data_IF_783790082557
#
_entry.id   IF_783790082557
#
_cell.length_a   1.000
_cell.length_b   1.000
_cell.length_c   1.000
_cell.angle_alpha   90.00
_cell.angle_beta   90.00
_cell.angle_gamma   90.00
#
_symmetry.space_group_name_H-M   'P 1'
#
loop_
_entity.id
_entity.type
_entity.pdbx_description
1 polymer ?
#
# COMPACT_ATOMS: atom_id res chain seq x y z
N UNK A 1 -35.76 21.55 -36.31
CA UNK A 1 -35.78 19.66 -35.65
C UNK A 1 -34.69 19.72 -34.57
N UNK A 2 -34.32 20.00 -33.89
CA UNK A 2 -34.49 20.13 -32.48
C UNK A 2 -33.63 19.15 -31.92
N UNK A 3 -33.05 19.78 -30.88
CA UNK A 3 -31.85 19.13 -29.89
C UNK A 3 -32.29 18.57 -29.01
N UNK A 4 -31.93 17.26 -28.62
CA UNK A 4 -32.45 16.24 -27.34
C UNK A 4 -31.20 15.61 -26.98
N UNK A 5 -30.28 16.19 -26.59
CA UNK A 5 -29.07 15.01 -26.29
C UNK A 5 -28.07 15.92 -24.75
N UNK A 6 -28.73 17.18 -24.15
CA UNK A 6 -28.22 17.65 -23.08
C UNK A 6 -28.58 16.98 -21.55
N UNK A 7 -29.34 16.03 -21.54
CA UNK A 7 -30.54 16.33 -20.10
C UNK A 7 -29.97 14.24 -19.54
N UNK A 8 -28.98 13.97 -20.45
CA UNK A 8 -29.13 12.60 -20.08
C UNK A 8 -27.57 12.74 -19.65
N UNK A 9 -26.74 13.48 -19.39
CA UNK A 9 -25.59 13.62 -18.95
C UNK A 9 -25.00 14.18 -17.62
N UNK A 10 -26.36 15.20 -17.32
CA UNK A 10 -25.99 15.79 -15.96
C UNK A 10 -26.57 14.16 -14.43
N UNK A 11 -27.67 13.59 -15.12
CA UNK A 11 -28.19 12.54 -14.25
C UNK A 11 -26.71 11.56 -14.16
N UNK A 12 -26.51 11.04 -14.90
CA UNK A 12 -25.72 9.95 -14.77
C UNK A 12 -24.28 10.02 -13.87
N UNK A 13 -23.30 11.80 -13.91
CA UNK A 13 -22.39 11.78 -13.32
C UNK A 13 -22.77 12.12 -11.89
N UNK A 14 -24.00 12.87 -11.39
CA UNK A 14 -24.44 12.54 -9.72
C UNK A 14 -24.58 11.64 -9.49
N UNK A 15 -24.93 10.43 -9.93
CA UNK A 15 -25.64 9.06 -9.71
C UNK A 15 -24.08 7.93 -9.29
N UNK A 16 -23.60 8.12 -10.47
CA UNK A 16 -22.02 7.73 -9.93
C UNK A 16 -21.34 8.22 -9.11
N UNK A 17 -21.22 9.44 -8.72
CA UNK A 17 -20.85 10.12 -7.86
C UNK A 17 -21.35 9.59 -6.33
N UNK A 18 -22.54 8.79 -6.25
CA UNK A 18 -23.09 8.86 -5.29
C UNK A 18 -23.14 7.39 -4.97
N UNK A 19 -22.93 6.25 -5.38
CA UNK A 19 -22.14 5.21 -6.29
C UNK A 19 -21.44 4.93 -5.44
N UNK A 20 -19.87 5.92 -5.70
CA UNK A 20 -18.94 5.60 -5.38
C UNK A 20 -18.43 6.27 -4.10
N UNK A 21 -19.82 7.06 -3.41
CA UNK A 21 -19.83 7.73 -2.02
C UNK A 21 -20.12 6.43 -1.07
N UNK A 22 -21.27 5.93 -1.82
CA UNK A 22 -21.77 4.72 -0.82
C UNK A 22 -20.87 3.05 -1.18
N UNK A 23 -20.06 2.97 -2.38
CA UNK A 23 -19.06 2.32 -1.88
C UNK A 23 -17.75 2.15 -1.05
N UNK A 24 -17.44 3.88 -1.02
CA UNK A 24 -16.90 3.77 -0.22
C UNK A 24 -17.00 3.48 1.69
N UNK A 25 -18.07 4.20 1.70
CA UNK A 25 -19.05 4.07 3.03
C UNK A 25 -19.11 2.59 3.89
N UNK A 26 -19.12 1.72 2.60
CA UNK A 26 -19.71 0.17 3.14
C UNK A 26 -18.15 -0.09 2.97
N UNK A 27 -17.19 -0.27 1.93
CA UNK A 27 -16.15 -0.64 2.44
C UNK A 27 -15.23 -0.28 3.77
N UNK A 28 -15.52 1.40 4.22
CA UNK A 28 -14.98 1.14 5.74
C UNK A 28 -15.25 0.95 6.91
N UNK A 29 -16.43 0.36 6.31
CA UNK A 29 -17.57 -0.22 7.30
C UNK A 29 -16.54 -2.19 7.21
N UNK A 30 -16.20 -2.51 5.99
CA UNK A 30 -15.51 -3.54 6.52
C UNK A 30 -14.39 -3.33 7.42
N UNK A 31 -13.74 -2.37 6.69
CA UNK A 31 -12.10 -2.23 7.05
C UNK A 31 -12.18 -1.96 8.65
N UNK A 32 -12.93 -1.19 9.92
CA UNK A 32 -13.33 -1.17 10.61
C UNK A 32 -14.15 -1.93 11.96
N UNK A 33 -14.66 -3.40 10.99
CA UNK A 33 -14.69 -4.99 11.49
C UNK A 33 -16.16 -4.79 12.21
N UNK A 34 -17.04 -3.52 11.11
CA UNK A 34 -18.58 -3.17 11.41
C UNK A 34 -19.24 -4.57 10.59
N UNK A 35 -18.42 -4.85 9.21
CA UNK A 35 -18.72 -6.53 9.17
C UNK A 35 -17.27 -7.06 8.23
N UNK A 36 -17.79 -8.48 9.11
CA UNK A 36 -16.56 -9.34 9.21
C UNK A 36 -16.23 -9.83 7.78
N UNK A 37 -15.22 -10.55 7.46
CA UNK A 37 -14.71 -11.69 6.35
C UNK A 37 -16.00 -12.86 6.43
N UNK A 38 -16.48 -12.93 5.47
CA UNK A 38 -17.30 -14.14 4.93
C UNK A 38 -19.19 -13.62 5.77
N UNK A 39 -19.41 -12.51 5.90
CA UNK A 39 -20.36 -12.28 6.30
C UNK A 39 -21.26 -11.50 5.52
N UNK A 40 -22.37 -11.89 5.62
CA UNK A 40 -23.67 -11.65 4.32
C UNK A 40 -23.89 -10.15 4.30
N UNK A 41 -24.03 -9.34 3.33
CA UNK A 41 -24.11 -8.29 2.94
C UNK A 41 -25.63 -8.25 2.84
N UNK A 42 -26.04 -6.44 3.63
CA UNK A 42 -27.46 -6.62 3.50
C UNK A 42 -28.04 -6.69 2.22
N UNK A 43 -29.04 -7.05 1.36
CA UNK A 43 -29.89 -7.05 0.23
C UNK A 43 -29.64 -5.48 -0.39
N UNK A 44 -29.67 -5.71 -1.91
CA UNK A 44 -29.95 -4.38 -2.78
C UNK A 44 -31.38 -3.58 -2.25
N UNK A 45 -31.93 -3.91 -2.01
CA UNK A 45 -33.43 -3.80 -1.56
C UNK A 45 -33.01 -3.03 0.13
N UNK A 46 -32.74 -3.46 0.96
CA UNK A 46 -32.32 -3.29 2.36
C UNK A 46 -31.39 -1.86 2.50
N UNK A 47 -30.54 -1.99 1.67
CA UNK A 47 -29.59 -0.78 1.55
C UNK A 47 -30.23 0.08 1.02
N UNK A 48 -30.89 -0.25 0.24
CA UNK A 48 -31.27 0.86 -0.81
C UNK A 48 -32.40 1.88 0.51
N UNK A 49 -33.36 0.91 1.01
CA UNK A 49 -33.98 1.69 2.38
C UNK A 49 -33.34 2.25 3.58
N UNK A 50 -32.54 1.64 4.11
CA UNK A 50 -31.79 2.25 5.07
C UNK A 50 -30.93 3.65 4.33
N UNK A 51 -30.07 3.91 2.94
CA UNK A 51 -29.33 4.55 2.94
C UNK A 51 -30.45 5.40 1.57
N UNK A 52 -31.48 5.32 2.02
CA UNK A 52 -32.51 6.93 1.15
C UNK A 52 -32.02 6.35 -0.15
N UNK A 53 -31.35 6.10 -0.81
CA UNK A 53 -30.88 5.62 -2.36
C UNK A 53 -32.07 4.71 -3.31
N UNK A 54 -31.79 5.04 -4.75
CA UNK A 54 -31.79 3.92 -5.77
C UNK A 54 -31.33 2.61 -5.26
N UNK A 55 -32.11 1.43 -5.77
CA UNK A 55 -31.57 0.41 -6.19
C UNK A 55 -30.30 0.48 -7.34
N UNK A 56 -31.01 1.09 -8.27
CA UNK A 56 -29.94 1.07 -9.60
C UNK A 56 -28.52 1.55 -8.53
N UNK A 57 -28.47 2.62 -7.66
CA UNK A 57 -27.16 3.17 -7.08
C UNK A 57 -26.21 1.81 -6.35
N UNK A 58 -27.35 1.64 -5.50
CA UNK A 58 -27.18 0.42 -4.71
C UNK A 58 -26.14 -0.77 -5.21
N UNK A 59 -26.82 -0.78 -6.59
CA UNK A 59 -26.24 -2.14 -7.39
C UNK A 59 -24.59 -1.66 -8.02
N UNK A 60 -24.70 -0.08 -8.11
CA UNK A 60 -23.01 -0.22 -9.01
C UNK A 60 -22.59 0.34 -7.83
N UNK A 61 -22.75 0.56 -6.76
CA UNK A 61 -21.53 0.36 -6.00
C UNK A 61 -21.51 -0.77 -5.38
N UNK A 62 -21.86 -1.94 -5.40
CA UNK A 62 -21.81 -3.08 -4.77
C UNK A 62 -21.11 -4.41 -6.33
N UNK A 63 -21.14 -3.67 -7.51
CA UNK A 63 -20.52 -4.11 -8.59
C UNK A 63 -19.19 -3.31 -8.48
N UNK A 64 -18.93 -2.39 -8.21
CA UNK A 64 -17.38 -1.89 -8.14
C UNK A 64 -17.60 -2.76 -6.69
N UNK A 65 -17.40 -2.54 -5.61
CA UNK A 65 -16.55 -3.17 -4.35
C UNK A 65 -16.47 -4.68 -4.90
N UNK A 66 -17.58 -4.95 -5.80
CA UNK A 66 -17.28 -6.77 -6.34
C UNK A 66 -15.97 -7.12 -7.14
N UNK A 67 -15.91 -5.86 -8.80
CA UNK A 67 -15.08 -5.41 -9.18
C UNK A 67 -13.56 -5.50 -8.44
N UNK A 68 -13.49 -5.16 -7.15
CA UNK A 68 -12.05 -4.50 -6.25
C UNK A 68 -12.19 -5.69 -5.82
N UNK A 69 -13.06 -6.81 -5.44
CA UNK A 69 -12.50 -7.69 -4.56
C UNK A 69 -13.05 -7.77 -3.35
N UNK A 70 -13.53 -6.74 -2.77
CA UNK A 70 -13.71 -6.46 -1.39
C UNK A 70 -14.83 -7.30 -1.29
N UNK A 71 -16.12 -7.89 -2.01
CA UNK A 71 -17.20 -8.39 -1.45
C UNK A 71 -17.26 -9.36 -2.39
N UNK A 72 -17.67 -10.47 -2.64
CA UNK A 72 -17.75 -11.58 -3.51
C UNK A 72 -19.80 -12.15 -3.48
N UNK A 73 -19.93 -12.18 -4.95
CA UNK A 73 -21.24 -12.62 -5.15
C UNK A 73 -21.60 -13.86 -5.26
N UNK A 74 -22.68 -14.65 -4.34
CA UNK A 74 -22.99 -16.00 -4.09
C UNK A 74 -24.13 -16.12 -4.86
N UNK A 75 -24.22 -17.32 -6.09
CA UNK A 75 -25.31 -17.08 -6.80
C UNK A 75 -26.91 -17.74 -6.08
N UNK A 76 -27.62 -17.07 -6.22
CA UNK A 76 -29.16 -17.14 -5.28
C UNK A 76 -28.67 -17.15 -3.77
N UNK A 77 -27.86 -16.62 -3.17
CA UNK A 77 -27.26 -16.68 -1.90
C UNK A 77 -26.98 -14.86 -1.56
N UNK A 78 -26.53 -13.69 -2.52
CA UNK A 78 -26.56 -12.67 -2.19
C UNK A 78 -24.71 -12.30 -2.16
N UNK A 79 -24.89 -11.16 -1.60
CA UNK A 79 -22.86 -10.66 -1.38
C UNK A 79 -22.48 -10.94 -0.27
N UNK A 80 -21.65 -11.02 -0.20
CA UNK A 80 -20.62 -11.56 1.24
C UNK A 80 -19.41 -10.48 1.01
N UNK A 81 -18.91 -10.31 2.43
CA UNK A 81 -17.21 -9.82 2.63
C UNK A 81 -16.92 -10.72 2.36
N UNK A 82 -15.65 -10.33 1.21
CA UNK A 82 -14.66 -11.64 0.48
C UNK A 82 -14.10 -12.22 1.72
N UNK A 83 -13.32 -13.36 1.97
CA UNK A 83 -12.46 -13.78 3.11
C UNK A 83 -11.48 -13.23 2.50
N UNK A 84 -10.74 -12.41 3.56
CA UNK A 84 -9.54 -11.53 3.54
C UNK A 84 -8.66 -12.98 3.48
N UNK A 85 -8.78 -13.73 3.94
CA UNK A 85 -7.87 -15.20 3.64
C UNK A 85 -7.81 -15.61 2.33
N UNK A 86 -6.84 -14.96 1.67
CA UNK A 86 -6.65 -14.92 -0.18
C UNK A 86 -6.20 -16.70 0.43
N UNK A 87 -7.18 -17.29 -0.18
CA UNK A 87 -7.13 -19.05 -0.74
C UNK A 87 -6.45 -19.28 -1.78
N UNK A 88 -5.92 -17.82 -2.65
CA UNK A 88 -5.56 -18.06 -3.86
C UNK A 88 -4.40 -16.67 -3.80
N UNK A 89 -3.68 -16.76 -2.91
CA UNK A 89 -2.44 -15.77 -3.13
C UNK A 89 -2.19 -14.50 -3.83
N UNK A 90 -3.27 -14.29 -4.24
CA UNK A 90 -3.47 -12.53 -5.65
C UNK A 90 -2.97 -11.32 -4.72
N UNK A 91 -1.49 -11.90 -4.23
CA UNK A 91 -0.86 -10.30 -3.55
C UNK A 91 -0.59 -9.44 -5.19
N UNK A 92 -0.97 -9.62 -6.01
CA UNK A 92 -0.85 -8.54 -7.20
C UNK A 92 -1.56 -7.43 -7.42
N UNK A 93 -0.49 -6.56 -8.41
CA UNK A 93 -1.19 -5.38 -8.46
C UNK A 93 -2.75 -5.50 -8.39
N UNK A 94 -3.47 -5.83 -8.52
CA UNK A 94 -4.97 -5.86 -8.77
C UNK A 94 -5.79 -6.45 -7.83
N UNK A 95 -5.10 -6.85 -6.63
CA UNK A 95 -5.87 -7.84 -5.75
C UNK A 95 -6.46 -6.76 -4.89
N UNK A 96 -7.51 -7.04 -4.37
CA UNK A 96 -8.37 -6.93 -3.15
C UNK A 96 -7.47 -6.13 -2.55
N UNK A 97 -6.38 -6.30 -1.76
CA UNK A 97 -5.12 -5.42 -0.76
C UNK A 97 -5.47 -4.20 -1.29
N UNK A 98 -4.54 -4.51 -2.77
CA UNK A 98 -4.07 -3.35 -3.26
C UNK A 98 -5.06 -2.23 -3.07
N UNK A 99 -6.64 -2.55 -3.77
CA UNK A 99 -7.66 -1.24 -4.19
C UNK A 99 -7.92 -1.04 -2.56
N UNK A 100 -7.67 -1.64 -1.05
CA UNK A 100 -7.82 -1.28 0.18
C UNK A 100 -6.36 -0.18 0.36
N UNK A 101 -5.60 -0.81 -0.27
CA UNK A 101 -4.63 0.50 0.26
C UNK A 101 -4.37 1.42 -0.49
N UNK A 102 -4.77 2.06 -2.03
CA UNK A 102 -5.29 2.97 -2.73
C UNK A 102 -6.29 3.94 -1.98
N UNK A 103 -7.39 2.86 -1.39
CA UNK A 103 -8.87 3.55 -1.10
C UNK A 103 -8.51 3.95 0.51
N UNK A 104 -7.78 3.64 1.44
CA UNK A 104 -7.84 4.62 2.95
C UNK A 104 -6.96 4.78 3.38
N UNK A 105 -6.17 5.72 3.93
CA UNK A 105 -5.24 6.18 4.76
C UNK A 105 -4.87 5.38 6.34
N UNK A 106 -5.76 4.67 6.28
CA UNK A 106 -5.28 3.59 7.74
C UNK A 106 -4.65 2.17 7.19
N UNK A 107 -5.01 1.89 5.99
CA UNK A 107 -3.90 0.89 5.32
C UNK A 107 -2.68 1.32 4.95
N UNK A 108 -2.78 2.38 4.67
CA UNK A 108 -1.24 2.74 4.66
C UNK A 108 -0.13 2.81 5.77
N UNK A 109 -1.15 2.89 7.14
CA UNK A 109 -0.36 2.79 8.59
C UNK A 109 -0.80 1.87 8.97
N UNK A 110 -1.76 0.33 8.39
CA UNK A 110 -1.70 -0.68 9.09
C UNK A 110 -0.35 -1.58 8.78
N UNK A 111 -0.07 -0.97 7.11
CA UNK A 111 1.11 -1.62 6.48
C UNK A 111 2.27 -1.17 7.07
N UNK A 112 2.50 0.21 7.32
CA UNK A 112 3.94 0.74 8.27
C UNK A 112 3.85 -0.16 9.57
N UNK A 113 3.00 -0.18 10.27
CA UNK A 113 2.92 -1.13 11.56
C UNK A 113 3.88 -2.64 11.66
N UNK A 114 2.97 -3.23 10.30
CA UNK A 114 3.46 -4.39 9.48
C UNK A 114 5.26 -4.74 9.51
N UNK A 115 5.47 -3.29 8.83
CA UNK A 115 6.74 -2.96 8.06
C UNK A 115 7.58 -2.88 9.25
N UNK A 116 7.44 -2.07 10.16
CA UNK A 116 8.51 -2.02 11.38
C UNK A 116 8.53 -3.10 11.99
N UNK A 117 8.10 -4.06 12.04
CA UNK A 117 8.05 -5.47 12.88
C UNK A 117 9.03 -6.38 11.28
N UNK A 118 8.45 -6.49 10.92
CA UNK A 118 9.28 -7.41 9.64
C UNK A 118 10.20 -6.88 8.89
N UNK A 119 10.73 -5.82 8.58
CA UNK A 119 12.10 -4.73 8.52
C UNK A 119 13.28 -5.01 9.82
N UNK A 120 12.31 -4.91 11.16
CA UNK A 120 13.41 -4.56 12.01
C UNK A 120 13.80 -5.92 11.97
N UNK A 121 12.71 -7.34 11.83
CA UNK A 121 13.72 -8.29 12.23
C UNK A 121 14.29 -9.11 10.66
N UNK A 122 14.39 -8.32 9.50
CA UNK A 122 15.24 -8.51 8.21
C UNK A 122 16.38 -7.79 9.11
N UNK A 123 16.70 -7.04 9.60
CA UNK A 123 17.76 -6.01 10.01
C UNK A 123 18.64 -6.86 10.84
N UNK A 124 17.89 -7.58 11.86
CA UNK A 124 18.78 -8.12 13.11
C UNK A 124 19.02 -9.53 12.35
N UNK A 125 18.54 -10.26 11.44
CA UNK A 125 18.79 -11.49 10.40
C UNK A 125 19.84 -10.76 9.62
N UNK A 126 19.86 -10.23 9.02
CA UNK A 126 21.12 -9.16 7.87
C UNK A 126 22.49 -9.06 8.67
N UNK A 127 22.13 -8.39 10.18
CA UNK A 127 23.57 -7.92 11.17
C UNK A 127 23.81 -9.38 11.39
N UNK A 128 23.15 -10.56 11.70
CA UNK A 128 24.23 -12.06 12.18
C UNK A 128 24.39 -12.50 10.72
N UNK A 129 23.61 -12.89 9.31
CA UNK A 129 23.73 -13.66 9.03
C UNK A 129 24.10 -13.56 7.21
N UNK A 130 24.87 -11.73 7.37
CA UNK A 130 25.09 -11.59 5.80
C UNK A 130 26.29 -12.13 5.04
N UNK A 131 26.43 -12.40 4.20
CA UNK A 131 27.75 -12.92 3.82
C UNK A 131 28.62 -11.56 3.17
N UNK A 132 29.48 -11.86 2.48
CA UNK A 132 30.54 -10.89 2.16
C UNK A 132 29.98 -10.08 0.51
N UNK A 133 29.13 -10.96 -0.14
CA UNK A 133 28.51 -10.80 -1.03
C UNK A 133 27.16 -9.90 -0.62
N UNK A 134 26.66 -9.99 0.32
CA UNK A 134 25.16 -9.39 0.93
C UNK A 134 25.58 -8.00 1.12
N UNK A 135 27.02 -7.98 1.86
CA UNK A 135 27.64 -6.25 2.68
C UNK A 135 27.84 -5.74 1.31
N UNK A 136 28.36 -6.53 0.04
CA UNK A 136 28.63 -5.59 -0.83
C UNK A 136 27.68 -5.20 -1.47
N UNK A 137 25.84 -5.85 -2.04
CA UNK A 137 25.24 -5.60 -2.26
C UNK A 137 24.42 -4.49 -1.53
N UNK A 138 24.28 -4.47 0.15
CA UNK A 138 23.69 -3.48 0.60
C UNK A 138 24.83 -2.03 0.13
N UNK A 139 25.88 -2.41 -0.06
CA UNK A 139 26.72 -1.43 0.43
C UNK A 139 26.30 -0.83 -1.18
N UNK A 140 26.34 -0.96 -2.23
CA UNK A 140 25.78 -0.70 -3.19
C UNK A 140 24.64 0.14 -3.45
N UNK A 141 23.29 -0.52 -2.86
CA UNK A 141 22.55 0.01 -2.73
C UNK A 141 22.41 1.03 -1.76
N UNK A 142 22.95 1.26 -0.47
CA UNK A 142 23.16 2.40 -0.04
C UNK A 142 23.80 3.74 -0.77
N UNK A 143 24.88 3.48 -1.20
CA UNK A 143 25.53 4.73 -2.07
C UNK A 143 24.60 4.90 -3.36
N UNK A 144 23.63 4.14 -3.80
CA UNK A 144 22.43 4.40 -4.81
C UNK A 144 21.74 5.39 -4.52
N UNK A 145 21.16 5.19 -2.55
CA UNK A 145 20.67 6.19 -1.89
C UNK A 145 21.14 7.21 -1.46
N UNK A 146 22.30 7.77 -1.14
CA UNK A 146 23.03 8.74 -0.91
C UNK A 146 23.37 9.74 -2.49
N UNK A 147 23.66 8.83 -3.34
CA UNK A 147 24.05 9.66 -4.39
C UNK A 147 22.37 9.88 -5.42
N UNK A 148 21.52 9.72 -4.63
CA UNK A 148 20.11 9.66 -5.67
C UNK A 148 19.48 10.94 -4.92
N UNK A 149 18.90 12.24 -5.65
CA UNK A 149 18.19 13.14 -4.68
C UNK A 149 17.15 12.41 -4.28
N UNK A 150 16.94 12.68 -2.47
CA UNK A 150 16.11 12.40 -2.16
C UNK A 150 14.37 12.75 -2.41
N UNK A 151 14.09 13.93 -3.60
CA UNK A 151 12.69 14.49 -3.86
C UNK A 151 12.56 13.50 -5.09
N UNK A 152 13.49 13.25 -6.06
CA UNK A 152 13.25 13.15 -7.04
C UNK A 152 12.63 11.66 -7.48
N UNK A 153 12.99 10.54 -6.66
CA UNK A 153 13.04 8.89 -6.74
C UNK A 153 12.89 8.27 -5.40
N UNK A 154 12.03 7.52 -5.08
CA UNK A 154 12.02 6.78 -4.29
C UNK A 154 12.85 5.07 -4.43
N UNK A 155 12.85 4.61 -5.72
CA UNK A 155 13.42 3.68 -5.85
C UNK A 155 14.91 2.83 -5.17
N UNK A 156 15.41 3.81 -4.80
CA UNK A 156 16.95 3.68 -4.07
C UNK A 156 16.57 3.44 -2.79
N UNK A 157 16.07 3.93 -1.88
CA UNK A 157 15.51 4.06 -0.69
C UNK A 157 14.50 2.37 -0.47
N UNK A 158 14.29 2.34 -1.27
CA UNK A 158 13.33 0.84 -1.47
C UNK A 158 14.18 -0.40 -1.79
N UNK A 159 15.13 -0.31 -2.84
CA UNK A 159 16.12 -1.28 -3.32
C UNK A 159 17.06 -0.86 -2.10
N UNK A 160 17.37 -0.24 -1.09
CA UNK A 160 18.52 -0.74 -0.14
C UNK A 160 17.68 -1.34 1.12
N UNK A 161 16.61 -1.12 1.71
CA UNK A 161 16.00 -1.76 2.38
C UNK A 161 15.61 -3.01 1.86
N UNK A 162 15.24 -3.62 0.43
CA UNK A 162 15.35 -5.00 -0.07
C UNK A 162 16.75 -5.43 -0.31
N UNK A 163 18.01 -4.43 -0.01
CA UNK A 163 18.47 -5.80 -0.08
C UNK A 163 18.92 -6.24 1.18
N UNK A 164 18.88 -5.52 2.40
CA UNK A 164 19.10 -5.63 3.69
C UNK A 164 17.99 -6.79 3.81
N UNK A 165 16.92 -7.38 3.47
CA UNK A 165 15.58 -8.16 3.65
C UNK A 165 16.26 -9.41 2.70
N UNK A 166 17.08 -9.06 2.00
CA UNK A 166 17.09 -10.90 1.52
C UNK A 166 18.81 -11.38 2.04
N UNK A 167 19.63 -10.05 2.45
CA UNK A 167 20.55 -10.51 3.09
C UNK A 167 20.56 -11.06 4.78
N UNK A 168 18.88 -11.11 5.04
CA UNK A 168 18.52 -11.98 6.52
C UNK A 168 17.89 -13.65 5.72
N UNK A 169 18.87 -13.45 4.78
CA UNK A 169 18.71 -15.81 4.57
C UNK A 169 17.68 -16.16 5.34
N UNK A 170 16.29 -15.66 5.18
CA UNK A 170 15.64 -15.94 6.14
C UNK A 170 14.08 -16.32 4.83
N UNK A 171 13.97 -17.63 3.55
CA UNK A 171 13.01 -17.16 2.48
C UNK A 171 11.77 -17.06 2.93
N UNK A 172 11.16 -17.06 4.13
CA UNK A 172 9.76 -16.89 4.12
C UNK A 172 9.78 -15.65 4.92
N UNK A 173 10.58 -14.73 5.38
CA UNK A 173 10.60 -13.89 5.58
C UNK A 173 10.78 -12.83 4.13
N UNK A 174 11.48 -12.97 3.86
CA UNK A 174 11.72 -12.44 2.18
C UNK A 174 10.32 -12.92 1.10
N UNK A 175 10.00 -13.71 1.14
CA UNK A 175 8.82 -14.62 0.33
C UNK A 175 7.65 -13.14 0.60
N UNK A 176 7.54 -13.37 1.97
CA UNK A 176 6.34 -12.29 2.58
C UNK A 176 6.48 -10.76 2.31
N UNK A 177 7.74 -10.10 2.42
CA UNK A 177 8.40 -9.23 2.21
C UNK A 177 8.33 -8.46 0.58
N UNK A 178 8.53 -9.91 -0.05
CA UNK A 178 8.11 -9.63 -1.69
C UNK A 178 6.93 -9.62 -1.64
N UNK A 179 5.87 -10.30 -1.38
CA UNK A 179 4.59 -10.47 -1.77
C UNK A 179 3.86 -8.91 -1.57
N UNK A 180 4.30 -7.82 -0.42
CA UNK A 180 3.99 -6.75 -0.11
C UNK A 180 4.53 -5.94 -0.71
N UNK A 181 5.86 -6.30 -2.01
CA UNK A 181 6.30 -5.46 -2.82
C UNK A 181 6.02 -3.78 -3.66
N UNK A 182 5.46 -4.08 -3.80
CA UNK A 182 4.37 -2.54 -4.53
C UNK A 182 3.73 -1.89 -3.59
N UNK A 183 2.92 -2.42 -2.53
CA UNK A 183 2.22 -1.69 -1.50
C UNK A 183 3.58 -1.19 -0.49
N UNK A 184 4.60 -1.36 -0.44
CA UNK A 184 5.81 -1.64 0.49
C UNK A 184 6.02 -0.21 -0.81
N UNK A 185 6.59 -0.40 -2.00
CA UNK A 185 7.29 0.84 -2.65
C UNK A 185 6.15 2.29 -2.44
N UNK A 186 4.94 1.99 -2.42
CA UNK A 186 3.76 2.86 -2.40
C UNK A 186 4.11 3.78 -0.59
N UNK A 187 4.24 2.89 0.08
CA UNK A 187 4.82 3.41 1.69
C UNK A 187 5.76 4.39 1.63
N UNK A 188 6.41 3.90 0.59
CA UNK A 188 8.58 4.34 0.24
C UNK A 188 8.03 5.84 -0.28
N UNK A 189 7.16 5.74 -1.38
CA UNK A 189 6.78 7.12 -2.15
C UNK A 189 6.05 7.84 -1.80
N UNK A 190 5.19 7.79 -0.58
CA UNK A 190 5.12 8.15 0.30
C UNK A 190 4.93 9.45 1.31
N UNK A 191 5.82 8.43 2.07
CA UNK A 191 6.92 9.06 2.81
C UNK A 191 8.01 9.93 1.89
N UNK A 192 8.85 9.52 1.16
CA UNK A 192 9.69 10.80 0.22
C UNK A 192 8.94 11.79 -0.28
N UNK A 193 7.76 12.08 -0.88
CA UNK A 193 6.89 12.65 -1.21
C UNK A 193 6.45 13.76 0.04
N UNK A 194 6.03 13.29 1.00
CA UNK A 194 5.82 14.38 2.38
C UNK A 194 6.53 14.17 3.48
N UNK A 195 7.71 13.87 3.32
CA UNK A 195 8.91 14.35 4.41
C UNK A 195 9.85 14.57 4.04
N UNK A 196 10.43 14.45 2.58
CA UNK A 196 11.87 14.98 1.97
C UNK A 196 11.51 16.21 1.97
N UNK A 197 10.62 16.81 1.89
CA UNK A 197 10.51 18.37 1.16
C UNK A 197 10.92 18.87 2.39
N UNK A 198 10.99 18.41 3.70
CA UNK A 198 11.09 18.77 4.76
C UNK A 198 12.38 18.30 5.36
N UNK A 199 13.57 19.74 5.51
CA UNK A 199 15.01 19.48 5.63
C UNK A 199 14.83 18.69 7.28
N UNK A 200 14.46 19.21 7.94
CA UNK A 200 14.50 18.26 8.85
C UNK A 200 13.94 16.93 9.03
N UNK A 201 13.13 16.76 8.88
CA UNK A 201 12.69 15.28 8.98
C UNK A 201 13.52 14.58 7.73
N UNK A 202 14.07 15.01 6.36
CA UNK A 202 15.19 14.28 5.59
C UNK A 202 16.27 14.27 6.01
N UNK A 203 16.47 15.19 7.32
CA UNK A 203 17.97 15.10 7.85
C UNK A 203 17.88 13.67 8.94
N UNK A 204 16.92 13.98 9.03
CA UNK A 204 16.90 12.75 10.29
C UNK A 204 16.56 11.16 9.16
N UNK A 205 15.82 11.36 8.72
CA UNK A 205 15.92 10.11 7.18
C UNK A 205 17.05 9.39 7.36
N UNK A 206 17.64 9.96 6.31
CA UNK A 206 19.54 10.24 5.93
C UNK A 206 20.36 9.41 6.76
N UNK A 207 19.78 9.99 8.28
CA UNK A 207 20.65 9.83 9.41
C UNK A 207 20.90 8.31 9.87
N UNK A 208 18.93 7.89 9.87
CA UNK A 208 18.55 7.16 10.23
C UNK A 208 19.30 5.67 9.10
N UNK A 209 18.90 5.91 7.68
CA UNK A 209 19.94 5.13 7.10
C UNK A 209 21.34 4.61 6.98
N UNK A 210 21.89 5.75 7.15
CA UNK A 210 23.56 5.41 7.25
C UNK A 210 23.30 4.60 9.22
N UNK A 211 22.89 5.13 10.12
CA UNK A 211 23.46 4.52 11.23
C UNK A 211 22.45 2.70 11.13
N UNK A 212 21.48 2.65 10.07
CA UNK A 212 20.92 1.07 9.69
C UNK A 212 22.24 0.59 8.90
N UNK A 213 22.55 1.07 8.23
CA UNK A 213 24.20 0.35 7.66
C UNK A 213 25.23 0.22 8.18
N UNK A 214 26.03 1.09 8.87
CA UNK A 214 26.58 1.19 9.44
C UNK A 214 26.39 -0.52 11.19
N UNK A 215 25.28 -0.48 11.45
CA UNK A 215 25.31 -1.27 12.35
C UNK A 215 25.25 -2.72 11.35
N UNK A 216 24.82 -2.75 10.47
CA UNK A 216 25.03 -3.62 9.43
C UNK A 216 25.74 -4.71 9.33
N UNK A 217 27.17 -3.49 8.52
CA UNK A 217 28.34 -3.68 8.39
C UNK A 217 29.04 -4.26 9.80
N UNK A 218 28.70 -3.58 10.89
CA UNK A 218 29.17 -3.90 12.10
C UNK A 218 29.10 -5.15 12.52
N UNK A 219 28.24 -6.06 11.95
CA UNK A 219 27.37 -7.32 12.78
C UNK A 219 26.71 -6.95 14.01
N UNK A 220 25.67 -5.82 14.19
CA UNK A 220 25.30 -5.72 15.69
C UNK A 220 23.74 -5.89 15.35
N UNK A 221 23.10 -7.16 15.59
CA UNK A 221 21.80 -7.72 14.85
C UNK A 221 20.91 -6.54 16.56
N UNK A 222 21.17 -6.42 17.26
CA UNK A 222 20.34 -5.70 18.10
C UNK A 222 20.16 -4.19 17.81
N UNK A 223 21.15 -3.56 17.59
CA UNK A 223 21.45 -2.30 17.03
C UNK A 223 20.52 -2.14 15.46
N UNK A 224 20.94 -2.99 14.89
CA UNK A 224 20.35 -2.82 13.14
C UNK A 224 18.54 -2.72 13.66
N UNK A 225 18.51 -4.00 14.34
CA UNK A 225 16.62 -4.15 14.59
C UNK A 225 15.95 -2.76 15.28
N UNK A 226 16.94 -2.17 16.46
CA UNK A 226 16.69 -1.02 17.54
C UNK A 226 15.99 -0.02 15.77
N UNK A 227 17.07 0.05 15.29
CA UNK A 227 17.42 1.32 14.29
C UNK A 227 16.22 1.17 13.10
N UNK A 228 16.35 -0.08 12.65
CA UNK A 228 14.71 -0.26 11.38
C UNK A 228 13.78 -0.23 11.82
N UNK A 229 13.70 -0.54 13.08
CA UNK A 229 11.96 -0.59 13.72
C UNK A 229 11.87 1.15 13.67
N UNK A 230 12.90 1.90 14.88
CA UNK A 230 12.64 3.14 14.73
C UNK A 230 12.66 4.33 13.43
N UNK A 231 13.13 3.57 12.62
CA UNK A 231 12.79 4.63 10.69
C UNK A 231 11.77 4.56 10.86
N UNK A 232 10.86 3.30 10.59
CA UNK A 232 9.92 3.13 9.69
C UNK A 232 8.58 3.98 11.01
N UNK A 233 8.79 3.06 11.87
CA UNK A 233 8.10 4.28 13.56
C UNK A 233 8.04 5.80 12.99
N UNK A 234 9.72 6.43 12.91
CA UNK A 234 9.41 7.98 12.98
C UNK A 234 8.41 8.72 11.46
N UNK A 235 8.58 7.50 10.14
CA UNK A 235 8.12 7.58 8.85
C UNK A 235 6.55 7.68 9.71
N UNK A 236 5.81 6.51 10.27
CA UNK A 236 4.65 6.63 10.14
C UNK A 236 3.82 7.55 10.87
N UNK A 237 4.56 7.59 12.45
CA UNK A 237 4.26 8.72 13.32
C UNK A 237 4.15 10.26 12.85
N UNK A 238 4.80 10.92 11.67
CA UNK A 238 5.06 12.07 11.43
C UNK A 238 4.07 12.26 10.25
N UNK A 239 3.63 11.09 9.66
CA UNK A 239 2.65 11.22 8.51
C UNK A 239 1.83 11.00 9.31
N UNK A 240 0.89 10.53 10.12
CA UNK A 240 0.47 10.62 10.94
C UNK A 240 -0.28 11.89 11.48
N UNK A 241 1.12 12.26 12.15
CA UNK A 241 0.97 13.96 12.88
C UNK A 241 0.93 15.11 11.98
N UNK A 242 1.15 14.80 10.91
CA UNK A 242 0.69 15.10 10.01
C UNK A 242 -0.92 15.98 9.09
N UNK A 243 -1.48 14.90 9.06
CA UNK A 243 -2.58 14.47 8.59
C UNK A 243 -3.53 14.83 10.06
N UNK A 244 -3.32 14.76 11.26
CA UNK A 244 -3.77 15.09 12.29
C UNK A 244 -3.87 16.82 13.13
N UNK A 245 -3.06 17.21 12.25
CA UNK A 245 -2.64 18.73 11.80
C UNK A 245 -3.33 19.55 10.43
N UNK A 246 -4.14 18.62 10.07
CA UNK A 246 -5.06 19.49 8.98
C UNK A 246 -3.97 19.06 7.15
N UNK A 247 -3.15 18.71 7.67
CA UNK A 247 -2.55 18.41 6.38
C UNK A 247 -2.72 17.46 5.44
N UNK A 248 -3.23 17.25 4.37
CA UNK A 248 -3.13 16.36 3.05
C UNK A 248 -1.71 15.16 2.88
N UNK A 249 -1.62 14.33 2.98
CA UNK A 249 -0.96 13.32 2.89
C UNK A 249 -1.13 13.15 0.94
N UNK A 250 0.11 13.90 -0.09
CA UNK A 250 0.74 12.99 -1.26
C UNK A 250 0.24 11.27 -1.34
N UNK A 251 -0.57 11.20 -1.81
CA UNK A 251 -0.12 9.60 -2.08
C UNK A 251 -0.19 9.03 -3.48
N UNK A 252 0.96 8.47 -4.10
CA UNK A 252 1.34 8.54 -5.40
C UNK A 252 0.76 7.05 -5.61
N UNK A 253 0.11 7.17 -6.66
CA UNK A 253 0.14 5.89 -7.32
C UNK A 253 1.31 4.83 -7.84
N UNK A 254 1.43 3.97 -7.79
CA UNK A 254 2.23 3.20 -8.72
C UNK A 254 2.55 3.59 -10.03
N UNK A 255 3.22 3.96 -10.67
CA UNK A 255 3.69 4.28 -12.27
C UNK A 255 3.55 2.53 -12.78
N UNK A 256 2.86 2.29 -13.60
CA UNK A 256 2.99 1.20 -14.27
C UNK A 256 4.61 1.12 -15.24
N UNK A 257 4.87 0.11 -15.03
CA UNK A 257 6.14 0.06 -15.67
C UNK A 257 6.19 -0.38 -17.52
N UNK A 258 5.53 0.79 -18.10
CA UNK A 258 5.76 0.46 -19.13
C UNK A 258 6.38 -0.23 -20.31
N UNK A 259 7.73 -0.79 -19.45
CA UNK A 259 8.87 -1.10 -20.43
C UNK A 259 8.99 -2.67 -20.95
N UNK A 260 8.01 -3.46 -20.45
CA UNK A 260 7.46 -4.71 -20.72
C UNK A 260 6.54 -4.92 -22.24
N UNK A 261 5.99 -3.78 -22.62
CA UNK A 261 5.66 -3.85 -23.71
C UNK A 261 6.31 -4.34 -25.18
N UNK A 262 7.35 -5.99 -25.33
CA UNK A 262 7.82 -6.14 -26.64
C UNK A 262 7.20 -5.70 -27.65
N UNK A 263 8.18 -4.93 -28.36
CA UNK A 263 7.54 -4.87 -29.98
C UNK A 263 7.31 -5.71 -30.41
N UNK A 264 6.15 -6.61 -30.76
CA UNK A 264 5.72 -7.65 -31.94
C UNK A 264 6.59 -7.63 -32.52
N UNK A 265 7.56 -8.95 -33.07
CA UNK A 265 7.55 -9.58 -34.54
C UNK A 265 7.24 -9.28 -35.55
N UNK A 266 7.10 -8.44 -36.37
CA UNK A 266 6.36 -8.30 -37.93
C UNK A 266 8.13 -8.83 -38.27
N UNK A 267 7.92 -9.96 -38.71
CA UNK A 267 8.40 -10.61 -40.01
C UNK A 267 7.86 -11.68 -40.40
#
# INVERSE_FOLDING_TARGET
MTGSTGLTSWHTGNLMAIAQEISYRLERLILDGGLAPEQKIPSERQLAERLRVSRSVIREALHELQGRGVIETRHGKGSFVSSMVPGSGDLSEQGPLMHLFEGHSRTLYDLLEVREQLEGQAAFLAAQRATGADLHRITKAFRALEATDPLSNARPDHGFHQAIVEASHNPILVHVLNSLKNMMLMTVQASVANLNPRAEMRKKIVQQHRQLYDAILAGKPATAQKVATAHVRFVSRTMRDMENQGGTLIRIPVERDTSDSHPGNQG
#
